data_IF_322293216923
#
_entry.id   IF_322293216923
#
_cell.length_a   1.000
_cell.length_b   1.000
_cell.length_c   1.000
_cell.angle_alpha   90.00
_cell.angle_beta   90.00
_cell.angle_gamma   90.00
#
_symmetry.space_group_name_H-M   'P 1'
#
loop_
_entity.id
_entity.type
_entity.pdbx_description
1 polymer ?
#
# COMPACT_ATOMS: atom_id res chain seq x y z
N UNK A 1 -7.57 15.59 19.60
CA UNK A 1 -7.30 14.85 17.93
C UNK A 1 -5.60 14.50 17.89
N UNK A 2 -4.73 14.88 18.09
CA UNK A 2 -3.69 14.04 17.77
C UNK A 2 -3.22 12.83 18.34
N UNK A 3 -4.42 12.25 18.92
CA UNK A 3 -3.96 11.13 19.64
C UNK A 3 -4.67 9.95 18.52
N UNK A 4 -6.00 10.30 18.11
CA UNK A 4 -6.64 10.13 16.95
C UNK A 4 -6.04 10.06 15.44
N UNK A 5 -5.28 11.00 15.87
CA UNK A 5 -4.25 11.03 14.34
C UNK A 5 -3.60 10.11 14.28
N UNK A 6 -2.48 9.97 15.23
CA UNK A 6 -1.77 9.02 15.91
C UNK A 6 -2.10 7.44 14.92
N UNK A 7 -3.00 6.99 16.19
CA UNK A 7 -3.63 5.63 16.04
C UNK A 7 -4.00 5.46 14.67
N UNK A 8 -4.78 6.40 13.78
CA UNK A 8 -5.15 6.27 12.40
C UNK A 8 -4.00 6.00 11.91
N UNK A 9 -3.29 7.16 11.25
CA UNK A 9 -1.49 6.97 11.06
C UNK A 9 -0.79 5.52 11.27
N UNK A 10 -0.76 4.93 12.52
CA UNK A 10 -0.29 3.65 12.45
C UNK A 10 -0.74 2.41 11.92
N UNK A 11 -2.14 2.81 11.89
CA UNK A 11 -3.22 1.66 11.72
C UNK A 11 -3.11 1.68 10.37
N UNK A 12 -3.15 2.70 9.56
CA UNK A 12 -2.52 2.54 8.10
C UNK A 12 -1.13 2.22 8.00
N UNK A 13 -0.57 2.39 8.69
CA UNK A 13 1.00 1.62 8.39
C UNK A 13 0.89 0.67 8.69
N UNK A 14 0.42 -0.25 9.66
CA UNK A 14 0.79 -1.41 9.65
C UNK A 14 -0.75 -2.11 8.29
N UNK A 15 -1.56 -1.56 8.04
CA UNK A 15 -2.65 -2.22 6.93
C UNK A 15 -1.96 -2.50 5.92
N UNK A 16 -1.01 -1.11 5.57
CA UNK A 16 -0.18 -1.03 4.34
C UNK A 16 0.74 -1.99 4.32
N UNK A 17 1.73 -2.45 5.34
CA UNK A 17 2.20 -3.33 5.38
C UNK A 17 1.79 -4.89 5.31
N UNK A 18 0.87 -5.04 5.61
CA UNK A 18 -0.01 -6.74 5.75
C UNK A 18 -0.43 -6.62 3.92
N UNK A 19 -1.22 -5.44 3.38
CA UNK A 19 -1.87 -5.85 2.73
C UNK A 19 -1.09 -5.93 1.17
N UNK A 20 -0.11 -4.34 1.09
CA UNK A 20 0.76 -4.34 0.42
C UNK A 20 1.75 -5.27 0.29
N UNK A 21 1.89 -5.97 0.97
CA UNK A 21 2.91 -7.59 0.45
C UNK A 21 1.95 -8.70 0.04
N UNK A 22 0.60 -8.60 0.76
CA UNK A 22 0.14 -9.99 0.07
C UNK A 22 -0.80 -9.72 -1.03
N UNK A 23 -1.44 -8.46 -0.95
CA UNK A 23 -2.78 -8.09 -2.01
C UNK A 23 -2.05 -8.28 -3.68
N UNK A 24 -0.85 -7.68 -3.80
CA UNK A 24 -0.21 -8.02 -5.16
C UNK A 24 0.24 -9.50 -5.43
N UNK A 25 0.05 -9.99 -4.70
CA UNK A 25 0.66 -11.67 -4.83
C UNK A 25 -0.22 -12.18 -5.33
N UNK A 26 -1.68 -12.07 -4.47
CA UNK A 26 -2.73 -12.59 -4.93
C UNK A 26 -3.32 -12.21 -6.02
N UNK A 27 -3.49 -10.82 -6.02
CA UNK A 27 -4.10 -10.99 -7.45
C UNK A 27 -3.28 -10.88 -8.60
N UNK A 28 -1.81 -11.25 -8.56
CA UNK A 28 -1.42 -11.80 -9.74
C UNK A 28 -1.21 -13.24 -9.57
N UNK A 29 -1.89 -13.98 -8.48
CA UNK A 29 -1.68 -15.25 -8.74
C UNK A 29 -3.24 -15.67 -9.22
N UNK A 30 -4.26 -14.70 -8.65
CA UNK A 30 -5.72 -15.19 -9.11
C UNK A 30 -6.13 -14.32 -10.25
N UNK A 31 -6.10 -13.33 -10.37
CA UNK A 31 -6.37 -12.65 -11.39
C UNK A 31 -5.28 -12.88 -13.06
N UNK A 32 -3.96 -12.10 -12.60
CA UNK A 32 -3.08 -12.36 -13.95
C UNK A 32 -3.07 -13.35 -14.39
N UNK A 33 -2.21 -14.59 -13.42
CA UNK A 33 -2.08 -15.71 -14.18
C UNK A 33 -3.42 -16.54 -14.86
N UNK A 34 -4.71 -16.35 -14.00
CA UNK A 34 -5.72 -16.88 -15.35
C UNK A 34 -6.38 -15.88 -16.74
N UNK A 35 -6.13 -14.57 -16.46
CA UNK A 35 -6.40 -14.17 -17.63
C UNK A 35 -5.39 -14.28 -18.22
N UNK A 36 -3.68 -14.01 -18.22
CA UNK A 36 -2.70 -14.28 -19.33
C UNK A 36 -2.62 -15.76 -19.94
N UNK A 37 -2.52 -16.75 -18.84
CA UNK A 37 -2.77 -18.11 -19.02
C UNK A 37 -4.26 -18.57 -20.52
N UNK A 38 -4.89 -17.91 -20.20
CA UNK A 38 -5.94 -18.12 -21.53
C UNK A 38 -5.77 -17.61 -23.01
N UNK A 39 -4.68 -16.81 -22.69
CA UNK A 39 -4.17 -16.26 -24.14
C UNK A 39 -2.83 -16.23 -24.41
N UNK A 40 -2.34 -17.33 -23.40
CA UNK A 40 -0.92 -17.59 -24.17
C UNK A 40 -0.85 -18.99 -23.84
N UNK A 41 -1.27 -19.98 -24.73
CA UNK A 41 -1.43 -21.63 -24.72
C UNK A 41 0.09 -21.96 -25.25
N UNK A 42 1.09 -20.79 -25.56
CA UNK A 42 2.29 -21.45 -25.93
C UNK A 42 3.56 -20.10 -25.21
N UNK A 43 3.71 -19.25 -24.41
CA UNK A 43 4.49 -18.37 -24.00
C UNK A 43 4.47 -18.65 -22.09
N UNK A 44 5.50 -19.10 -21.66
CA UNK A 44 5.99 -18.89 -20.39
C UNK A 44 6.07 -17.95 -20.04
N UNK A 45 4.69 -18.16 -18.70
CA UNK A 45 4.51 -17.33 -17.82
C UNK A 45 4.76 -15.85 -17.53
N UNK A 46 4.04 -15.00 -18.18
CA UNK A 46 4.21 -13.93 -17.80
C UNK A 46 2.68 -13.68 -16.65
N UNK A 47 2.95 -12.73 -15.71
CA UNK A 47 3.81 -11.97 -15.19
C UNK A 47 4.56 -12.99 -13.59
N UNK A 48 6.23 -12.59 -13.50
CA UNK A 48 6.82 -13.62 -12.42
C UNK A 48 6.18 -13.22 -10.93
N UNK A 49 5.79 -14.38 -10.49
CA UNK A 49 4.84 -14.03 -8.95
C UNK A 49 6.83 -13.82 -8.10
N UNK A 50 7.81 -14.44 -8.11
CA UNK A 50 8.92 -14.19 -7.52
C UNK A 50 9.45 -12.60 -7.68
N UNK A 51 9.32 -12.14 -8.84
CA UNK A 51 9.59 -10.65 -9.15
C UNK A 51 8.58 -9.84 -8.20
N UNK A 52 7.23 -10.29 -8.35
CA UNK A 52 5.78 -9.34 -7.27
C UNK A 52 6.21 -9.25 -5.92
N UNK A 53 6.19 -10.77 -5.68
CA UNK A 53 7.33 -11.33 -3.75
C UNK A 53 8.21 -10.22 -3.30
N UNK A 54 9.14 -10.08 -4.56
CA UNK A 54 10.53 -9.39 -4.33
C UNK A 54 9.90 -7.51 -4.24
N UNK A 55 9.47 -7.51 -5.08
CA UNK A 55 9.19 -5.58 -5.07
C UNK A 55 8.07 -5.23 -4.89
N UNK A 56 7.11 -5.81 -4.33
CA UNK A 56 5.76 -5.97 -3.42
C UNK A 56 6.35 -4.85 -1.67
N UNK A 57 6.95 -6.14 -0.90
CA UNK A 57 7.31 -5.44 0.41
C UNK A 57 8.51 -4.51 -0.28
N UNK A 58 9.28 -4.37 -0.60
CA UNK A 58 10.17 -3.09 -0.85
C UNK A 58 9.84 -1.70 -1.05
N UNK A 59 8.60 -1.50 -2.30
CA UNK A 59 7.67 -0.72 -2.27
C UNK A 59 7.01 0.22 -0.67
N UNK A 60 6.58 -0.80 0.29
CA UNK A 60 6.06 -0.40 0.95
C UNK A 60 7.57 -0.42 2.40
N UNK A 61 8.29 -0.53 1.85
CA UNK A 61 9.41 0.14 2.60
C UNK A 61 10.00 1.18 2.43
N UNK A 62 9.47 1.51 0.97
CA UNK A 62 10.35 2.82 0.55
C UNK A 62 8.91 3.94 0.82
N UNK A 63 7.83 3.14 1.05
CA UNK A 63 6.69 4.16 1.33
C UNK A 63 6.55 4.32 2.84
N UNK A 64 7.18 4.00 3.71
CA UNK A 64 7.11 3.85 5.14
C UNK A 64 8.24 4.59 5.87
N UNK A 65 9.35 4.32 5.10
CA UNK A 65 11.14 5.10 5.07
C UNK A 65 10.80 6.68 5.41
N UNK A 66 11.41 7.18 6.50
CA UNK A 66 11.25 8.36 6.98
C UNK A 66 12.19 9.22 5.79
N UNK A 67 11.20 10.56 5.37
CA UNK A 67 11.48 11.58 4.28
C UNK A 67 13.36 12.19 4.63
N UNK A 68 13.65 12.19 3.05
CA UNK A 68 14.77 12.84 3.72
C UNK A 68 16.27 11.47 2.78
N UNK A 69 17.46 11.65 3.43
CA UNK A 69 18.43 10.76 2.86
C UNK A 69 17.72 9.20 3.30
N UNK A 70 17.07 8.85 4.79
CA UNK A 70 16.83 7.29 4.70
C UNK A 70 16.00 6.89 3.61
N UNK A 71 14.99 7.56 3.17
CA UNK A 71 13.69 7.03 2.40
C UNK A 71 14.39 6.86 1.25
N UNK A 72 15.99 7.97 0.44
CA UNK A 72 16.63 8.14 -0.59
C UNK A 72 17.80 6.31 -0.56
N UNK A 73 18.09 6.47 0.28
CA UNK A 73 18.78 5.35 0.74
C UNK A 73 17.93 3.78 0.87
N UNK A 74 16.71 3.79 1.13
CA UNK A 74 15.72 2.77 0.92
C UNK A 74 15.25 2.58 -0.35
N UNK A 75 15.20 3.73 -1.23
CA UNK A 75 14.89 3.22 -2.76
C UNK A 75 16.23 2.82 -3.37
N UNK A 76 17.21 3.32 -3.61
CA UNK A 76 18.35 3.01 -3.86
C UNK A 76 18.61 1.40 -3.58
N UNK A 77 18.48 0.73 -2.58
CA UNK A 77 18.51 -0.29 -1.84
C UNK A 77 17.54 -1.39 -2.74
N UNK A 78 16.32 -0.69 -2.44
CA UNK A 78 15.34 -1.50 -3.49
C UNK A 78 14.91 -1.64 -4.53
N UNK A 79 15.95 -0.77 -5.55
CA UNK A 79 15.99 -0.36 -6.93
C UNK A 79 17.25 -1.66 -7.36
N UNK A 80 18.28 -1.86 -6.65
CA UNK A 80 19.64 -2.41 -6.16
C UNK A 80 19.40 -3.92 -6.32
N UNK A 81 18.56 -3.98 -5.26
CA UNK A 81 18.31 -5.59 -5.20
C UNK A 81 17.03 -6.30 -6.26
N UNK A 82 16.58 -5.09 -6.74
CA UNK A 82 15.28 -6.05 -7.56
C UNK A 82 16.10 -5.52 -9.04
N UNK A 83 17.41 -5.32 -9.37
CA UNK A 83 18.04 -4.96 -10.39
C UNK A 83 19.03 -6.65 -10.32
N UNK A 84 19.61 -6.85 -9.16
CA UNK A 84 20.18 -8.10 -9.18
C UNK A 84 19.20 -9.59 -8.82
N UNK A 85 18.05 -9.17 -8.45
CA UNK A 85 17.28 -10.09 -8.71
C UNK A 85 17.14 -10.28 -9.87
N UNK A 86 16.20 -9.10 -10.99
CA UNK A 86 16.35 -9.47 -12.68
C UNK A 86 16.98 -10.29 -13.44
N UNK A 87 18.21 -9.64 -12.59
CA UNK A 87 19.71 -10.05 -13.93
C UNK A 87 19.92 -11.21 -13.61
N UNK A 88 19.96 -11.84 -12.44
CA UNK A 88 19.77 -13.45 -11.72
C UNK A 88 18.85 -14.62 -11.93
N UNK A 89 17.33 -13.59 -12.66
CA UNK A 89 16.17 -14.19 -12.98
C UNK A 89 16.26 -14.40 -14.41
N UNK A 90 16.81 -13.42 -15.37
CA UNK A 90 17.03 -13.30 -16.59
C UNK A 90 18.50 -14.50 -16.62
N UNK A 91 19.62 -14.15 -16.33
CA UNK A 91 20.70 -14.50 -16.60
C UNK A 91 20.92 -16.04 -16.41
N UNK A 92 19.46 -17.01 -15.44
CA UNK A 92 19.79 -18.31 -15.19
C UNK A 92 18.35 -18.93 -16.32
N UNK A 93 18.19 -17.86 -17.49
CA UNK A 93 17.28 -18.33 -18.26
C UNK A 93 15.90 -18.57 -17.70
N UNK A 94 15.32 -18.27 -16.32
CA UNK A 94 14.71 -18.37 -16.24
C UNK A 94 13.35 -17.66 -16.57
N UNK A 95 13.05 -16.10 -16.87
CA UNK A 95 12.41 -15.00 -17.04
C UNK A 95 12.91 -14.30 -18.41
N UNK A 96 12.13 -14.10 -19.18
CA UNK A 96 12.44 -13.02 -20.03
C UNK A 96 12.42 -12.06 -19.36
N UNK A 97 13.36 -10.33 -19.69
CA UNK A 97 13.56 -9.33 -19.44
C UNK A 97 12.48 -8.92 -18.69
N UNK A 98 11.14 -8.38 -20.36
CA UNK A 98 9.72 -8.29 -20.06
C UNK A 98 8.38 -8.58 -18.80
N UNK A 99 9.12 -9.99 -18.13
CA UNK A 99 8.27 -10.53 -17.03
C UNK A 99 8.59 -9.53 -15.78
N UNK A 100 10.08 -9.31 -15.67
CA UNK A 100 10.59 -8.78 -15.24
C UNK A 100 10.26 -7.47 -14.60
N UNK A 101 10.19 -6.83 -15.83
CA UNK A 101 9.75 -5.19 -15.76
C UNK A 101 8.48 -5.40 -15.57
N UNK A 102 7.39 -6.25 -16.40
CA UNK A 102 6.24 -6.74 -16.00
C UNK A 102 6.05 -6.27 -14.87
N UNK A 103 6.03 -7.48 -14.04
CA UNK A 103 6.34 -7.90 -12.48
C UNK A 103 6.50 -6.90 -11.35
N UNK A 104 7.96 -5.72 -12.13
CA UNK A 104 7.95 -4.70 -10.92
C UNK A 104 7.45 -3.56 -11.12
N UNK A 105 6.96 -3.47 -12.55
CA UNK A 105 5.58 -1.67 -12.48
C UNK A 105 4.48 -2.52 -12.07
N UNK A 106 3.71 -3.69 -11.91
CA UNK A 106 2.44 -4.51 -11.28
C UNK A 106 2.38 -4.12 -10.11
N UNK A 107 3.28 -4.37 -9.21
CA UNK A 107 4.00 -4.53 -7.75
C UNK A 107 3.73 -3.15 -7.10
N UNK A 108 4.71 -2.17 -8.08
CA UNK A 108 4.39 -0.90 -7.10
C UNK A 108 3.43 -0.63 -7.62
N UNK A 109 2.95 -0.65 -8.97
CA UNK A 109 1.12 0.30 -8.77
C UNK A 109 0.10 -0.52 -8.35
N UNK A 110 0.36 -1.61 -7.56
CA UNK A 110 -0.69 -1.66 -6.70
C UNK A 110 -0.52 -1.34 -5.06
N UNK A 111 0.56 -1.61 -5.41
CA UNK A 111 1.26 -0.92 -3.46
C UNK A 111 0.73 0.47 -3.72
N UNK A 112 1.10 1.68 -4.58
CA UNK A 112 0.67 2.67 -4.81
C UNK A 112 -0.63 3.06 -4.67
N UNK A 113 -1.74 2.44 -5.25
CA UNK A 113 -3.21 2.35 -5.72
C UNK A 113 -3.55 2.09 -3.89
N UNK A 114 -3.07 0.79 -3.63
CA UNK A 114 -3.62 0.34 -2.59
C UNK A 114 -2.97 1.90 -0.80
N UNK A 115 -2.40 2.53 -1.58
CA UNK A 115 -1.89 3.34 -0.23
C UNK A 115 -2.51 4.76 -0.64
N UNK A 116 -2.99 4.99 -1.59
CA UNK A 116 -3.72 5.80 -2.08
C UNK A 116 -5.18 5.58 -1.72
N UNK A 117 -5.58 4.74 -1.86
CA UNK A 117 -7.17 4.40 -1.02
C UNK A 117 -7.23 4.20 0.56
N UNK A 118 -6.33 3.58 1.31
CA UNK A 118 -5.64 3.77 2.29
C UNK A 118 -5.92 5.58 3.00
N UNK A 119 -5.20 6.31 1.98
CA UNK A 119 -5.53 7.57 2.64
C UNK A 119 -6.26 8.68 2.32
N UNK A 120 -7.59 8.38 1.73
CA UNK A 120 -8.92 8.78 1.41
C UNK A 120 -9.69 8.57 1.87
N UNK A 121 -9.51 6.70 2.81
CA UNK A 121 -10.36 6.37 3.42
C UNK A 121 -10.96 7.67 4.27
N UNK A 122 -12.30 8.01 4.36
CA UNK A 122 -12.65 9.20 5.36
C UNK A 122 -12.94 8.04 7.12
N UNK A 123 -12.33 8.82 8.16
CA UNK A 123 -12.45 8.80 9.58
C UNK A 123 -13.99 8.45 9.54
N UNK A 124 -13.82 7.16 10.55
CA UNK A 124 -15.07 7.06 11.20
C UNK A 124 -15.85 8.28 11.64
N UNK A 125 -17.26 8.86 11.28
CA UNK A 125 -17.61 9.87 12.04
C UNK A 125 -18.38 9.45 13.31
N UNK A 126 -17.90 9.77 14.41
CA UNK A 126 -17.91 10.06 15.95
C UNK A 126 -19.45 10.72 15.74
N UNK A 127 -20.76 10.02 16.00
CA UNK A 127 -21.81 10.47 16.38
C UNK A 127 -21.82 11.55 17.42
N UNK A 128 -22.28 12.61 17.22
CA UNK A 128 -22.35 13.94 18.43
C UNK A 128 -22.90 13.57 19.34
N UNK A 129 -22.79 13.50 20.95
CA UNK A 129 -24.11 13.38 21.69
C UNK A 129 -25.08 14.61 21.42
N UNK A 130 -26.33 14.30 21.53
CA UNK A 130 -27.06 15.36 20.76
C UNK A 130 -26.88 16.30 22.34
N UNK A 131 -26.38 17.62 21.92
CA UNK A 131 -26.65 18.90 23.13
C UNK A 131 -28.30 18.82 23.62
N UNK A 132 -28.58 18.22 25.18
CA UNK A 132 -29.86 18.58 25.49
C UNK A 132 -29.98 20.09 26.09
N UNK A 133 -30.27 20.39 25.58
CA UNK A 133 -31.90 21.24 25.63
C UNK A 133 -31.19 22.29 26.81
N UNK A 134 -30.34 23.24 27.35
CA UNK A 134 -30.15 24.22 28.80
C UNK A 134 -31.75 25.19 28.14
N UNK A 135 -32.71 24.97 28.55
CA UNK A 135 -34.17 25.95 28.83
C UNK A 135 -33.30 26.38 29.77
N UNK A 136 -32.96 28.12 29.60
CA UNK A 136 -32.70 29.19 30.30
C UNK A 136 -33.72 29.22 31.41
N UNK A 137 -32.93 29.68 33.30
CA UNK A 137 -33.50 29.93 34.14
C UNK A 137 -32.76 31.11 34.25
N UNK A 138 -33.36 32.64 33.88
CA UNK A 138 -32.99 33.82 33.80
C UNK A 138 -32.75 34.12 35.70
N UNK A 139 -31.78 35.11 35.82
CA UNK A 139 -31.85 36.14 37.21
C UNK A 139 -32.79 36.89 37.27
N UNK A 140 -33.85 37.22 38.04
CA UNK A 140 -34.60 38.39 38.26
C UNK A 140 -33.87 38.93 39.36
N UNK A 141 -33.47 40.37 38.47
CA UNK A 141 -33.35 41.12 39.77
C UNK A 141 -34.29 41.62 39.86
N UNK A 142 -34.33 42.46 41.37
CA UNK A 142 -35.16 43.59 41.61
C UNK A 142 -34.56 44.24 43.25
N UNK A 143 -34.32 45.16 43.70
CA UNK A 143 -33.78 45.75 44.40
C UNK A 143 -34.95 46.62 45.40
N UNK A 144 -34.57 46.74 46.88
CA UNK A 144 -35.01 47.70 47.79
C UNK A 144 -34.44 46.90 48.99
#
# INVERSE_FOLDING_TARGET
>A
MTILCGLQRRWRDTVLCVLGATVPVLLNTFVLKPVFAHHLDDYLAYPSGHTVSLVAPLTVLVLLARQGIPRLVTLAVAVVVTACAGVGLVGLGYHYPLDVVGGACFAVAAVLTLSLCLRRAPAPSDGSPRAGTSSGSRPASSPR
#
